data_IF_408961719947
#
_entry.id   IF_408961719947
#
_cell.length_a   1.000
_cell.length_b   1.000
_cell.length_c   1.000
_cell.angle_alpha   90.00
_cell.angle_beta   90.00
_cell.angle_gamma   90.00
#
_symmetry.space_group_name_H-M   'P 1'
#
loop_
_entity.id
_entity.type
_entity.pdbx_description
1 polymer ?
#
# COMPACT_ATOMS: atom_id res chain seq x y z
N UNK A 1 7.36 -7.73 5.99
CA UNK A 1 7.24 -7.35 6.87
C UNK A 1 7.47 -5.68 7.37
N UNK A 2 5.96 -5.30 8.05
CA UNK A 2 6.15 -3.69 8.48
C UNK A 2 7.23 -3.22 9.33
N UNK A 3 8.41 -2.40 8.45
CA UNK A 3 9.25 -2.03 8.86
C UNK A 3 9.25 -0.53 9.15
N UNK A 4 7.97 0.20 9.50
CA UNK A 4 8.02 1.63 9.11
C UNK A 4 7.29 2.42 7.83
N UNK A 5 6.85 3.22 7.98
CA UNK A 5 6.04 4.20 7.31
C UNK A 5 7.40 5.03 5.95
N UNK A 6 8.56 4.77 6.44
CA UNK A 6 9.77 5.33 5.51
C UNK A 6 9.86 4.28 4.13
N UNK A 7 9.45 2.70 5.01
CA UNK A 7 10.30 1.41 3.99
C UNK A 7 8.89 1.12 3.26
N UNK A 8 7.57 1.26 3.55
CA UNK A 8 6.11 1.64 3.18
C UNK A 8 6.64 2.75 2.02
N UNK A 9 6.48 3.65 1.99
CA UNK A 9 6.60 4.48 0.89
C UNK A 9 7.85 4.63 -0.21
N UNK A 10 9.00 3.72 0.47
CA UNK A 10 9.95 3.63 -0.56
C UNK A 10 9.93 2.75 -1.32
N UNK A 11 8.95 1.61 -1.15
CA UNK A 11 8.40 0.06 -1.92
C UNK A 11 7.74 0.96 -2.93
N UNK A 12 6.57 1.85 -2.42
CA UNK A 12 5.83 2.14 -3.38
C UNK A 12 6.54 3.40 -4.65
N UNK A 13 7.35 4.02 -4.01
CA UNK A 13 8.23 5.05 -5.34
C UNK A 13 8.98 3.68 -6.00
N UNK A 14 9.59 2.47 -5.27
CA UNK A 14 10.36 1.98 -5.94
C UNK A 14 9.41 1.19 -7.54
N UNK A 15 7.89 0.74 -6.74
CA UNK A 15 7.26 0.24 -7.86
C UNK A 15 6.75 0.95 -8.57
N UNK A 16 6.62 2.41 -8.64
CA UNK A 16 5.80 3.67 -9.38
C UNK A 16 7.17 3.84 -10.49
N UNK A 17 8.85 3.47 -9.90
CA UNK A 17 9.89 3.87 -11.14
C UNK A 17 9.73 2.61 -11.83
N UNK A 18 9.74 0.81 -11.42
CA UNK A 18 9.52 0.26 -12.78
C UNK A 18 7.84 -0.21 -13.03
N UNK A 19 7.09 0.56 -13.12
CA UNK A 19 5.92 0.18 -13.84
C UNK A 19 6.06 0.98 -15.24
N UNK A 20 6.70 0.48 -16.18
CA UNK A 20 6.69 1.19 -17.21
C UNK A 20 5.02 1.56 -17.88
N UNK A 21 4.56 2.81 -17.75
CA UNK A 21 3.76 3.85 -18.16
C UNK A 21 2.82 3.48 -19.30
N UNK A 22 1.70 2.38 -19.31
CA UNK A 22 0.54 1.71 -19.77
C UNK A 22 -0.51 1.51 -18.40
N UNK A 23 -1.39 2.03 -18.30
CA UNK A 23 -2.49 1.72 -17.61
C UNK A 23 -2.18 0.79 -16.97
N UNK A 24 -1.47 0.43 -15.56
CA UNK A 24 -1.18 -0.40 -15.09
C UNK A 24 -1.85 -0.92 -13.82
N UNK A 25 -2.31 -1.56 -13.49
CA UNK A 25 -2.55 -2.33 -12.08
C UNK A 25 -1.78 -3.04 -11.71
N UNK A 26 -1.03 -1.93 -9.94
CA UNK A 26 -0.62 -2.44 -9.18
C UNK A 26 -0.85 -3.01 -8.19
N UNK A 27 0.15 -4.04 -7.65
CA UNK A 27 -0.50 -4.88 -6.23
C UNK A 27 0.39 -4.05 -4.83
N UNK A 28 0.37 -4.22 -3.58
CA UNK A 28 0.94 -3.48 -2.81
C UNK A 28 1.06 -4.88 -1.51
N UNK A 29 1.27 -5.83 -1.27
CA UNK A 29 1.17 -6.71 0.00
C UNK A 29 1.84 -6.33 0.89
N UNK A 30 1.16 -6.24 1.96
CA UNK A 30 1.92 -5.17 3.16
C UNK A 30 1.65 -6.40 4.20
N UNK A 31 3.03 -7.39 4.44
CA UNK A 31 2.76 -8.51 5.65
C UNK A 31 2.60 -7.97 6.61
N UNK A 32 2.23 -8.06 7.96
CA UNK A 32 1.58 -7.49 9.46
C UNK A 32 2.00 -8.63 10.29
N UNK A 33 2.68 -8.23 11.72
CA UNK A 33 3.34 -9.08 12.64
C UNK A 33 1.95 -8.28 13.72
N UNK A 34 1.52 -8.57 14.70
CA UNK A 34 1.37 -7.99 15.75
C UNK A 34 -0.02 -7.64 15.89
N UNK A 35 0.07 -5.58 16.45
CA UNK A 35 -1.69 -5.31 15.91
C UNK A 35 -1.94 -4.91 14.64
N UNK A 36 -2.59 -5.35 14.07
CA UNK A 36 -2.85 -5.28 12.27
C UNK A 36 -3.90 -3.75 12.37
N UNK A 37 -4.63 -3.76 12.80
CA UNK A 37 -5.54 -2.71 12.31
C UNK A 37 -4.74 -1.00 12.64
N UNK A 38 -3.96 -0.90 13.41
CA UNK A 38 -3.18 0.43 13.98
C UNK A 38 -2.42 0.49 12.72
N UNK A 39 -1.74 -0.53 12.22
CA UNK A 39 -0.75 -0.69 11.15
C UNK A 39 -1.61 -0.69 9.63
N UNK A 40 -2.34 -1.09 9.57
CA UNK A 40 -3.62 -1.09 8.19
C UNK A 40 -3.63 0.67 8.57
N UNK A 41 -4.36 0.94 9.66
CA UNK A 41 -4.51 2.73 9.06
C UNK A 41 -3.09 3.71 9.09
N UNK A 42 -2.32 3.47 9.69
CA UNK A 42 -1.03 4.46 9.36
C UNK A 42 -0.80 3.55 7.95
N UNK A 43 -0.85 2.73 7.68
CA UNK A 43 -0.51 2.71 6.05
C UNK A 43 -1.48 3.51 5.11
N UNK A 44 -2.72 3.30 5.60
CA UNK A 44 -3.98 3.85 5.08
C UNK A 44 -3.87 5.78 4.43
N UNK A 45 -3.33 6.27 5.94
CA UNK A 45 -3.20 8.06 6.11
C UNK A 45 -1.59 7.78 5.50
N UNK A 46 -0.56 7.12 5.24
CA UNK A 46 0.43 6.98 4.79
C UNK A 46 0.16 7.22 3.14
N UNK A 47 -0.70 6.68 2.41
CA UNK A 47 -0.84 6.37 1.04
C UNK A 47 -1.77 7.40 0.53
N UNK A 48 -2.51 8.26 1.42
CA UNK A 48 -3.54 9.23 1.67
C UNK A 48 -2.61 10.69 1.20
N UNK A 49 -1.41 10.77 2.33
CA UNK A 49 -0.92 11.71 2.59
C UNK A 49 0.28 11.62 1.60
N UNK A 50 0.64 10.80 0.57
CA UNK A 50 1.58 10.69 -0.52
C UNK A 50 0.72 11.81 -1.84
N UNK A 51 2.34 12.51 -2.30
CA UNK A 51 1.89 13.42 -3.58
C UNK A 51 1.55 13.23 -4.75
N UNK A 52 1.59 11.73 -4.82
CA UNK A 52 1.13 10.98 -6.24
C UNK A 52 -0.27 10.28 -6.08
N UNK A 53 -1.29 11.20 -4.45
CA UNK A 53 -2.70 10.03 -4.39
C UNK A 53 -3.64 10.81 -5.01
N UNK A 54 -4.25 10.76 -5.66
CA UNK A 54 -5.77 11.51 -6.20
C UNK A 54 -6.97 10.68 -5.48
N UNK A 55 -7.35 9.77 -5.40
CA UNK A 55 -8.71 8.90 -4.56
C UNK A 55 -7.97 7.55 -4.04
N UNK A 56 -9.29 7.24 -3.23
CA UNK A 56 -9.58 5.93 -3.17
C UNK A 56 -11.01 5.48 -3.44
N UNK A 57 -10.54 4.20 -3.71
CA UNK A 57 -12.47 3.17 -3.89
C UNK A 57 -12.34 3.42 -3.10
N UNK A 58 -13.89 3.09 -2.59
CA UNK A 58 -15.01 2.59 -1.41
C UNK A 58 -14.91 1.53 -1.50
N UNK A 59 -14.38 0.65 -0.30
CA UNK A 59 -14.33 -0.75 0.13
C UNK A 59 -15.25 -0.68 1.34
N UNK A 60 -15.64 -2.49 1.21
CA UNK A 60 -16.88 -2.36 2.64
C UNK A 60 -15.73 -3.00 3.70
N UNK A 61 -14.51 -3.69 3.10
CA UNK A 61 -13.38 -4.51 4.07
C UNK A 61 -11.90 -3.82 3.74
N UNK A 62 -11.90 -2.46 4.64
CA UNK A 62 -10.97 -2.00 3.86
C UNK A 62 -9.40 -2.65 4.51
N UNK A 63 -9.70 -3.73 5.80
CA UNK A 63 -8.57 -4.38 6.73
C UNK A 63 -8.43 -5.41 5.70
N UNK A 64 -9.20 -5.75 4.74
CA UNK A 64 -8.39 -6.60 3.68
C UNK A 64 -8.00 -6.52 2.10
N UNK A 65 -8.47 -5.79 1.89
CA UNK A 65 -8.24 -4.59 0.79
C UNK A 65 -8.62 -3.40 0.68
N UNK A 66 -7.28 -2.36 0.17
CA UNK A 66 -8.01 -0.80 -0.33
C UNK A 66 -7.57 -0.54 -1.85
N UNK A 67 -8.31 -0.11 -2.40
CA UNK A 67 -7.84 0.48 -3.94
C UNK A 67 -7.56 1.94 -3.88
N UNK A 68 -6.34 2.22 -4.39
CA UNK A 68 -5.97 3.37 -4.58
C UNK A 68 -5.27 4.25 -5.76
N UNK A 69 -5.95 5.13 -6.75
CA UNK A 69 -5.46 5.87 -7.69
C UNK A 69 -4.37 6.77 -7.66
N UNK A 70 -3.25 6.26 -7.96
CA UNK A 70 -1.96 7.23 -7.99
C UNK A 70 -1.82 8.06 -9.38
N UNK A 71 -1.73 9.15 -9.05
CA UNK A 71 -0.91 9.92 -10.66
C UNK A 71 0.58 10.33 -10.62
N UNK A 72 1.15 10.27 -11.26
CA UNK A 72 2.26 11.24 -11.92
C UNK A 72 1.75 12.75 -11.56
N UNK A 73 2.77 13.31 -10.89
CA UNK A 73 2.87 14.94 -10.35
C UNK A 73 3.51 15.75 -11.58
N UNK A 74 4.31 15.04 -12.54
CA UNK A 74 5.95 15.59 -12.76
C UNK A 74 5.37 16.00 -14.02
N UNK A 75 4.82 15.14 -15.02
CA UNK A 75 4.72 15.81 -16.55
C UNK A 75 3.69 15.13 -17.30
N UNK A 76 2.43 14.53 -16.96
CA UNK A 76 1.48 14.28 -17.45
C UNK A 76 0.35 13.65 -16.63
N UNK A 77 -0.47 14.14 -16.03
CA UNK A 77 -1.99 13.86 -15.73
C UNK A 77 -2.96 12.57 -16.33
N UNK A 78 -2.32 12.56 -17.19
CA UNK A 78 -2.70 11.25 -17.88
C UNK A 78 -2.48 9.74 -17.38
N UNK A 79 -1.04 9.93 -16.69
CA UNK A 79 -0.64 8.81 -16.51
C UNK A 79 -0.81 8.63 -14.98
N UNK A 80 -2.18 6.99 -14.67
CA UNK A 80 -2.42 6.65 -13.39
C UNK A 80 -2.24 5.77 -13.16
N UNK A 81 -1.93 4.79 -11.76
CA UNK A 81 -1.45 3.38 -11.29
C UNK A 81 -2.49 2.91 -10.28
N UNK A 82 -3.49 2.37 -11.16
CA UNK A 82 -4.61 1.69 -9.73
C UNK A 82 -3.44 0.77 -9.16
N UNK A 83 -3.54 0.56 -7.56
CA UNK A 83 -2.73 0.19 -6.78
C UNK A 83 -3.66 -0.10 -5.72
N UNK A 84 -3.58 -2.21 -5.84
CA UNK A 84 -4.33 -2.66 -4.74
C UNK A 84 -3.65 -2.93 -3.66
N UNK A 85 -4.30 -2.28 -2.47
CA UNK A 85 -3.35 -2.53 -1.32
C UNK A 85 -3.94 -3.50 -0.37
N UNK A 86 -2.81 -4.80 -0.32
CA UNK A 86 -3.73 -5.55 0.19
C UNK A 86 -2.76 -6.13 2.21
N UNK A 87 -3.50 -5.70 2.97
CA UNK A 87 -3.00 -6.46 4.07
C UNK A 87 -3.29 -7.75 4.41
N UNK A 88 -2.05 -8.34 4.83
CA UNK A 88 -1.65 -9.96 5.33
C UNK A 88 -0.94 -9.85 6.71
N UNK A 89 -2.36 -10.32 7.47
CA UNK A 89 -1.59 -11.03 8.53
C UNK A 89 -1.14 -12.19 8.75
N UNK A 90 0.14 -11.92 9.60
CA UNK A 90 0.67 -13.84 9.98
C UNK A 90 0.75 -13.51 11.31
N UNK A 91 0.17 -14.55 11.73
CA UNK A 91 0.45 -15.44 13.15
C UNK A 91 2.02 -15.22 13.98
N UNK A 92 1.84 -14.23 14.74
CA UNK A 92 3.19 -14.54 15.09
C UNK A 92 3.91 -16.15 15.38
N UNK A 93 4.54 -17.37 15.23
CA UNK A 93 4.85 -18.89 15.47
C UNK A 93 4.43 -18.42 17.24
N UNK A 94 3.60 -18.95 17.66
CA UNK A 94 4.22 -18.96 19.05
C UNK A 94 4.70 -19.74 19.81
N UNK A 95 5.96 -19.07 20.36
CA UNK A 95 7.39 -20.22 20.83
C UNK A 95 6.58 -21.37 21.56
N UNK A 96 6.45 -22.49 20.89
CA UNK A 96 6.33 -23.56 21.47
C UNK A 96 7.75 -23.77 22.71
N UNK A 97 7.97 -23.77 23.45
CA UNK A 97 8.82 -24.09 24.55
C UNK A 97 8.34 -25.56 24.98
N UNK A 98 9.12 -26.37 25.07
CA UNK A 98 9.57 -28.00 25.16
C UNK A 98 10.91 -27.87 25.21
#
# INVERSE_FOLDING_TARGET
MWNGQKKLLDAVGQLLRYTAWRDTKAALILFIQGGPSEIIKKADEALRGHITFRSAAPSTEPDLRQDYLLVDTSRDQYRSVRLAFLPVIIPSPSSHNG
#
